data_IF_645184119427
#
_entry.id   IF_645184119427
#
_cell.length_a   1.000
_cell.length_b   1.000
_cell.length_c   1.000
_cell.angle_alpha   90.00
_cell.angle_beta   90.00
_cell.angle_gamma   90.00
#
_symmetry.space_group_name_H-M   'P 1'
#
loop_
_entity.id
_entity.type
_entity.pdbx_description
1 polymer ?
#
# COMPACT_ATOMS: atom_id res chain seq x y z
N UNK A 1 -10.63 3.57 -19.17
CA UNK A 1 -10.86 3.17 -18.08
C UNK A 1 -9.66 4.12 -17.02
N UNK A 2 -9.97 5.03 -16.39
CA UNK A 2 -8.95 5.70 -15.57
C UNK A 2 -8.81 4.81 -13.88
N UNK A 3 -7.60 4.88 -14.17
CA UNK A 3 -7.60 4.25 -12.88
C UNK A 3 -7.81 4.83 -11.72
N UNK A 4 -8.38 4.19 -10.36
CA UNK A 4 -8.80 5.24 -8.95
C UNK A 4 -7.66 6.15 -8.54
N UNK A 5 -7.69 6.82 -8.02
CA UNK A 5 -7.27 8.13 -7.52
C UNK A 5 -6.62 7.23 -6.25
N UNK A 6 -5.12 6.73 -5.99
CA UNK A 6 -5.20 6.04 -4.78
C UNK A 6 -5.43 6.18 -3.31
N UNK A 7 -5.85 7.56 -2.97
CA UNK A 7 -6.67 8.03 -2.17
C UNK A 7 -7.90 7.54 -1.43
N UNK A 8 -8.43 6.94 -2.78
CA UNK A 8 -9.45 6.43 -2.17
C UNK A 8 -9.76 5.15 -2.06
N UNK A 9 -8.49 3.98 -2.07
CA UNK A 9 -8.29 2.88 -1.13
C UNK A 9 -7.16 2.66 0.15
N UNK A 10 -5.94 3.82 -0.47
CA UNK A 10 -4.50 3.29 0.61
C UNK A 10 -4.71 4.57 1.40
N UNK A 11 -5.43 5.68 1.48
CA UNK A 11 -5.15 6.58 2.31
C UNK A 11 -5.73 5.88 4.46
N UNK A 12 -6.71 5.12 3.79
CA UNK A 12 -7.11 4.59 5.47
C UNK A 12 -5.43 3.74 5.40
N UNK A 13 -5.21 2.94 4.60
CA UNK A 13 -3.87 1.87 4.89
C UNK A 13 -3.12 2.46 5.60
N UNK A 14 -2.53 4.02 4.99
CA UNK A 14 -0.94 4.43 5.65
C UNK A 14 -1.40 5.03 6.66
N UNK A 15 -2.48 6.08 6.97
CA UNK A 15 -2.80 7.04 8.00
C UNK A 15 -3.02 5.97 9.62
N UNK A 16 -3.43 4.59 9.63
CA UNK A 16 -3.67 3.72 10.44
C UNK A 16 -2.89 2.79 11.08
N UNK A 17 -1.95 2.84 9.57
CA UNK A 17 -0.32 1.85 9.81
C UNK A 17 -1.15 0.82 9.41
N UNK A 18 -2.23 0.31 8.99
CA UNK A 18 -2.93 -0.97 8.63
C UNK A 18 -3.78 -1.84 9.56
N UNK A 19 -4.20 -0.87 10.67
CA UNK A 19 -4.53 -1.48 11.97
C UNK A 19 -5.88 -1.56 11.93
N UNK A 20 -6.65 -0.97 10.64
CA UNK A 20 -7.88 -0.44 9.89
C UNK A 20 -8.18 -0.68 8.61
N UNK A 21 -8.28 -2.19 7.52
CA UNK A 21 -9.51 -2.98 8.32
C UNK A 21 -8.89 -3.77 8.54
N UNK A 22 -7.40 -4.31 8.45
CA UNK A 22 -6.72 -5.94 7.87
C UNK A 22 -6.46 -6.32 9.41
N UNK A 23 -6.12 -7.20 9.59
CA UNK A 23 -6.22 -8.20 10.85
C UNK A 23 -4.91 -7.12 12.05
N UNK A 24 -5.63 -6.94 13.56
CA UNK A 24 -3.90 -6.76 14.04
C UNK A 24 -2.61 -7.06 13.49
N UNK A 25 -3.02 -8.34 13.65
CA UNK A 25 -1.18 -9.20 13.54
C UNK A 25 -0.05 -8.23 12.39
N UNK A 26 -1.50 -7.97 11.38
CA UNK A 26 -0.10 -7.36 10.33
C UNK A 26 0.16 -6.28 10.80
N UNK A 27 -0.53 -5.09 11.29
CA UNK A 27 -0.33 -3.75 11.77
C UNK A 27 0.83 -4.07 13.20
N UNK A 28 0.93 -5.06 14.02
CA UNK A 28 1.85 -5.27 15.21
C UNK A 28 2.84 -5.45 14.38
N UNK A 29 2.89 -6.37 13.08
CA UNK A 29 4.49 -6.46 12.42
C UNK A 29 5.23 -5.40 12.03
N UNK A 30 3.88 -4.60 11.38
CA UNK A 30 4.57 -3.16 10.87
C UNK A 30 5.26 -2.28 11.92
N UNK A 31 4.54 -1.77 13.03
CA UNK A 31 5.44 -1.62 14.16
C UNK A 31 6.60 -2.13 14.66
N UNK A 32 6.84 -3.45 14.59
CA UNK A 32 8.21 -4.31 14.97
C UNK A 32 8.99 -3.47 13.69
N UNK A 33 9.17 -3.86 12.62
CA UNK A 33 10.03 -3.48 11.70
C UNK A 33 10.16 -2.25 11.45
N UNK A 34 9.22 -1.43 11.65
CA UNK A 34 9.08 0.42 11.68
C UNK A 34 10.33 0.75 12.43
N UNK A 35 10.03 0.25 14.02
CA UNK A 35 10.96 0.03 14.97
C UNK A 35 12.55 -0.06 14.74
N UNK A 36 12.40 -1.48 14.24
CA UNK A 36 13.88 -1.86 13.61
C UNK A 36 14.84 -1.65 12.73
N UNK A 37 14.22 -0.64 11.76
CA UNK A 37 14.30 -0.35 10.50
C UNK A 37 14.62 1.62 10.94
N UNK A 38 13.91 1.95 11.17
CA UNK A 38 13.75 3.57 12.00
C UNK A 38 13.18 4.17 10.59
N UNK A 39 12.19 3.25 9.67
CA UNK A 39 11.76 3.53 8.45
C UNK A 39 10.39 3.25 8.17
N UNK A 40 9.50 4.60 7.59
CA UNK A 40 8.52 4.51 7.07
C UNK A 40 8.13 3.55 5.74
N UNK A 41 9.26 2.84 5.41
CA UNK A 41 9.28 2.26 4.06
C UNK A 41 8.08 1.17 3.80
N UNK A 42 7.99 0.03 5.21
CA UNK A 42 7.94 -0.98 5.01
C UNK A 42 6.15 -0.44 5.07
N UNK A 43 5.49 0.75 5.35
CA UNK A 43 4.02 0.76 4.88
C UNK A 43 4.02 1.12 3.29
N UNK A 44 5.18 1.77 2.50
CA UNK A 44 4.47 1.68 0.70
C UNK A 44 5.36 0.31 0.27
N UNK A 45 6.10 -0.15 1.05
CA UNK A 45 6.04 -1.27 0.31
C UNK A 45 5.24 -2.82 0.31
N UNK A 46 4.58 -2.54 1.66
CA UNK A 46 3.54 -3.11 1.95
C UNK A 46 2.24 -3.26 0.89
N UNK A 47 1.82 -1.65 1.13
CA UNK A 47 0.79 -1.44 0.00
C UNK A 47 0.94 -2.10 -1.55
N UNK A 48 2.17 -2.13 -1.86
CA UNK A 48 2.50 -2.12 -3.53
C UNK A 48 2.09 -3.96 -3.16
N UNK A 49 3.23 -4.36 -1.88
CA UNK A 49 2.42 -5.85 -2.14
C UNK A 49 0.94 -6.52 -2.37
N UNK A 50 0.20 -5.85 -1.81
CA UNK A 50 -1.27 -6.20 -1.77
C UNK A 50 -1.29 -6.32 -3.07
N UNK A 51 -1.49 -5.00 -3.47
CA UNK A 51 -1.30 -4.41 -5.28
C UNK A 51 -1.04 -5.95 -6.29
N UNK A 52 0.25 -6.28 -5.75
CA UNK A 52 1.09 -7.04 -6.14
C UNK A 52 -0.10 -8.45 -6.14
N UNK A 53 -0.54 -8.77 -5.05
CA UNK A 53 -1.43 -10.35 -4.56
C UNK A 53 -2.26 -9.89 -5.31
N UNK A 54 -3.14 -9.03 -5.47
CA UNK A 54 -4.42 -8.58 -6.25
C UNK A 54 -3.99 -8.96 -7.69
N UNK A 55 -2.84 -8.60 -8.24
CA UNK A 55 -2.92 -8.07 -9.97
C UNK A 55 -3.84 -8.94 -10.63
N UNK A 56 -3.94 -10.19 -10.21
CA UNK A 56 -4.88 -10.79 -11.52
C UNK A 56 -6.23 -10.70 -11.21
N UNK A 57 -6.75 -10.78 -9.88
CA UNK A 57 -8.36 -10.38 -9.63
C UNK A 57 -8.27 -8.77 -10.30
N UNK A 58 -7.27 -8.32 -10.01
CA UNK A 58 -7.96 -6.62 -10.51
C UNK A 58 -7.36 -6.16 -11.81
N UNK A 59 -7.03 -7.38 -13.36
CA UNK A 59 -7.09 -7.31 -14.24
C UNK A 59 -8.45 -8.11 -14.78
N UNK A 60 -9.29 -8.76 -13.78
CA UNK A 60 -9.94 -9.37 -14.48
C UNK A 60 -11.67 -8.45 -14.20
N UNK A 61 -11.10 -7.12 -12.88
CA UNK A 61 -12.23 -6.19 -12.84
C UNK A 61 -12.35 -5.70 -14.43
N UNK A 62 -13.94 -5.50 -14.78
CA UNK A 62 -14.26 -4.54 -15.52
C UNK A 62 -14.16 -3.17 -15.20
N UNK A 63 -15.33 -3.34 -14.10
CA UNK A 63 -16.15 -2.02 -13.24
C UNK A 63 -14.94 -0.95 -12.09
N UNK A 64 -15.58 0.32 -12.06
CA UNK A 64 -14.94 0.96 -11.09
C UNK A 64 -15.31 0.38 -9.55
N UNK A 65 -15.95 -0.39 -9.54
CA UNK A 65 -17.19 -0.24 -8.33
C UNK A 65 -16.19 -1.99 -8.31
N UNK A 66 -16.45 -2.48 -8.79
CA UNK A 66 -15.24 -4.00 -8.62
C UNK A 66 -14.47 -3.81 -8.15
N UNK A 67 -13.14 -3.03 -8.71
CA UNK A 67 -11.92 -2.85 -8.67
C UNK A 67 -11.96 -2.36 -7.32
N UNK A 68 -12.88 -1.24 -6.78
CA UNK A 68 -12.27 -0.66 -5.38
C UNK A 68 -12.75 -1.94 -4.77
N UNK A 69 -14.16 -2.58 -4.50
CA UNK A 69 -14.06 -3.72 -3.52
C UNK A 69 -12.92 -4.71 -3.66
N UNK A 70 -12.89 -5.12 -4.65
CA UNK A 70 -11.32 -6.12 -4.58
C UNK A 70 -10.27 -5.39 -3.54
N UNK A 71 -9.91 -4.04 -3.95
CA UNK A 71 -8.94 -3.40 -3.38
C UNK A 71 -9.13 -3.84 -1.65
N UNK A 72 -10.53 -3.54 -0.97
CA UNK A 72 -10.92 -3.00 0.38
C UNK A 72 -11.05 -4.34 0.56
N UNK A 73 -12.03 -5.40 0.45
CA UNK A 73 -12.34 -6.14 0.78
C UNK A 73 -11.68 -7.65 0.91
N UNK A 74 -11.08 -7.90 -0.27
CA UNK A 74 -10.05 -8.98 -0.49
C UNK A 74 -9.30 -9.30 0.62
N UNK A 75 -8.08 -8.04 0.89
CA UNK A 75 -7.16 -8.34 1.14
C UNK A 75 -7.34 -8.34 3.01
N UNK A 76 -8.43 -8.31 3.19
CA UNK A 76 -9.03 -7.80 5.14
C UNK A 76 -9.29 -9.56 4.91
N UNK A 77 -10.11 -10.26 3.91
CA UNK A 77 -10.15 -11.61 4.42
C UNK A 77 -8.87 -13.06 4.56
N UNK A 78 -7.58 -11.96 4.26
CA UNK A 78 -6.20 -12.86 3.53
C UNK A 78 -6.00 -13.98 5.38
N UNK A 79 -5.90 -15.21 5.33
CA UNK A 79 -5.82 -15.93 6.14
C UNK A 79 -3.87 -15.42 7.39
N UNK A 80 -3.81 -15.66 8.50
CA UNK A 80 -1.97 -15.62 8.58
C UNK A 80 -1.34 -15.95 7.94
N UNK A 81 -1.24 -16.86 7.36
CA UNK A 81 -0.39 -17.83 6.15
C UNK A 81 -0.01 -16.56 5.04
N UNK A 82 -1.27 -16.02 4.74
CA UNK A 82 -0.78 -15.41 3.27
C UNK A 82 -0.62 -14.03 3.92
N UNK A 83 -0.81 -13.75 5.09
CA UNK A 83 -0.62 -11.90 5.58
C UNK A 83 1.37 -11.73 6.04
N UNK A 84 1.78 -13.27 6.22
CA UNK A 84 3.06 -13.87 6.20
C UNK A 84 4.09 -13.50 4.65
N UNK A 85 3.54 -13.99 3.93
CA UNK A 85 4.06 -14.29 2.84
C UNK A 85 3.65 -12.88 2.21
N UNK A 86 3.03 -12.00 2.03
CA UNK A 86 2.70 -10.79 2.18
C UNK A 86 3.78 -9.84 2.61
N UNK A 87 4.02 -9.78 3.65
CA UNK A 87 4.86 -9.11 5.07
C UNK A 87 6.27 -9.71 4.18
N UNK A 88 6.67 -10.91 4.13
CA UNK A 88 7.72 -11.49 3.14
C UNK A 88 8.12 -10.59 1.95
N UNK A 89 7.18 -10.53 1.17
CA UNK A 89 7.33 -10.09 0.07
C UNK A 89 7.31 -8.13 -0.03
N UNK A 90 7.21 -7.75 0.97
CA UNK A 90 6.82 -6.00 1.47
C UNK A 90 8.68 -6.35 1.99
N UNK A 91 9.33 -6.76 2.90
CA UNK A 91 10.38 -6.74 3.01
C UNK A 91 11.45 -6.81 2.11
N UNK A 92 11.02 -8.05 1.61
CA UNK A 92 11.81 -8.22 -0.05
C UNK A 92 12.12 -7.39 -1.28
N UNK A 93 11.09 -6.69 -0.87
CA UNK A 93 11.23 -5.25 -1.66
C UNK A 93 12.08 -4.15 -2.33
N UNK A 94 12.15 -4.48 -3.67
CA UNK A 94 13.54 -3.60 -4.50
C UNK A 94 13.48 -1.98 -4.05
N UNK A 95 12.26 -1.50 -3.47
CA UNK A 95 12.34 -0.30 -2.61
C UNK A 95 13.09 0.06 -1.96
N UNK A 96 14.14 1.04 -2.69
CA UNK A 96 15.15 1.70 -1.78
C UNK A 96 14.83 2.82 -1.15
N UNK A 97 15.36 3.72 0.20
CA UNK A 97 14.86 4.83 0.17
C UNK A 97 15.41 5.90 -0.58
N UNK A 98 15.87 5.57 -1.85
CA UNK A 98 16.48 6.83 -2.20
C UNK A 98 15.40 6.86 -3.21
N UNK A 99 14.47 5.73 -4.13
CA UNK A 99 13.33 6.02 -4.62
C UNK A 99 12.37 6.26 -3.97
N UNK A 100 12.00 6.29 -2.74
CA UNK A 100 11.00 6.88 -2.09
C UNK A 100 11.40 8.26 -2.07
N UNK A 101 12.62 8.74 -1.81
CA UNK A 101 13.17 10.65 -1.59
C UNK A 101 12.56 11.02 -2.76
N UNK A 102 13.13 10.33 -4.41
CA UNK A 102 12.38 11.04 -5.74
C UNK A 102 11.42 10.75 -5.36
N UNK A 103 10.82 9.98 -5.72
CA UNK A 103 8.91 9.75 -5.33
C UNK A 103 8.77 11.22 -4.85
N UNK A 104 8.98 11.91 -3.53
CA UNK A 104 8.69 13.07 -2.49
C UNK A 104 9.20 13.93 -3.34
N UNK A 105 10.12 14.18 -3.81
CA UNK A 105 10.20 15.18 -4.67
C UNK A 105 9.94 15.48 -5.87
N UNK A 106 9.55 14.57 -6.26
CA UNK A 106 8.20 14.48 -7.40
C UNK A 106 7.10 15.50 -7.27
N UNK A 107 6.46 14.49 -6.02
CA UNK A 107 5.06 15.09 -5.45
C UNK A 107 4.94 16.77 -5.23
N UNK A 108 6.00 17.14 -4.78
CA UNK A 108 6.14 18.87 -3.99
C UNK A 108 6.36 19.23 -5.20
N UNK A 109 6.83 18.87 -6.36
CA UNK A 109 6.73 19.77 -7.73
C UNK A 109 5.38 19.98 -7.92
N UNK A 110 5.31 18.97 -8.57
CA UNK A 110 3.97 18.77 -9.04
C UNK A 110 2.73 19.84 -7.63
N UNK A 111 2.91 19.92 -7.13
CA UNK A 111 1.76 20.58 -5.94
C UNK A 111 2.21 21.63 -5.75
N UNK A 112 3.51 22.06 -6.27
CA UNK A 112 3.90 23.47 -6.43
C UNK A 112 3.10 24.71 -7.88
N UNK A 113 3.39 23.50 -8.94
CA UNK A 113 3.11 23.65 -10.27
C UNK A 113 1.12 24.04 -10.23
N UNK A 114 0.73 23.24 -9.29
CA UNK A 114 -0.82 23.25 -8.96
C UNK A 114 -1.37 24.68 -8.26
N UNK A 115 -0.54 25.27 -7.67
CA UNK A 115 -0.67 26.42 -6.34
C UNK A 115 0.12 27.67 -7.12
N UNK A 116 0.62 26.99 -8.06
CA UNK A 116 1.50 28.92 -8.66
C UNK A 116 0.41 29.17 -10.39
N UNK A 117 -0.19 28.34 -10.64
CA UNK A 117 -1.15 28.21 -12.02
C UNK A 117 -2.40 28.67 -11.69
#
# INVERSE_FOLDING_TARGET
>A
FFPPPAVLYASQWLMTLFSTPFPPILSARMVDVILLENSSRIMLSTAVAILMFLKEDLMACQEFEELIMCIKVEPVKWDTARLRQLLSLALASPFSEAQLRTARVIVERERGRREGG
#
